data_IF_522525843981
#
_entry.id   IF_522525843981
#
_cell.length_a   1.000
_cell.length_b   1.000
_cell.length_c   1.000
_cell.angle_alpha   90.00
_cell.angle_beta   90.00
_cell.angle_gamma   90.00
#
_symmetry.space_group_name_H-M   'P 1'
#
loop_
_entity.id
_entity.type
_entity.pdbx_description
1 polymer ?
#
# COMPACT_ATOMS: atom_id res chain seq x y z
N UNK A 1 12.98 -19.38 21.59
CA UNK A 1 12.13 -19.70 20.68
C UNK A 1 11.42 -18.70 20.04
N UNK A 2 10.49 -18.74 19.01
CA UNK A 2 9.72 -18.06 18.19
C UNK A 2 8.86 -16.83 18.97
N UNK A 3 9.24 -15.89 18.91
CA UNK A 3 8.05 -14.66 19.74
C UNK A 3 6.74 -14.30 19.26
N UNK A 4 5.89 -14.04 20.39
CA UNK A 4 4.63 -13.21 19.03
C UNK A 4 5.13 -11.96 18.36
N UNK A 5 6.35 -11.46 17.92
CA UNK A 5 6.86 -10.74 17.27
C UNK A 5 7.48 -11.83 15.80
N UNK A 6 7.68 -12.60 16.06
CA UNK A 6 7.90 -13.26 14.88
C UNK A 6 7.06 -13.93 13.99
N UNK A 7 5.89 -14.29 14.76
CA UNK A 7 4.52 -14.91 14.17
C UNK A 7 3.53 -13.60 13.50
N UNK A 8 3.76 -12.28 14.43
CA UNK A 8 3.33 -11.01 13.70
C UNK A 8 4.05 -11.00 12.33
N UNK A 9 5.50 -10.90 11.74
CA UNK A 9 5.98 -10.62 10.76
C UNK A 9 5.94 -12.00 9.81
N UNK A 10 6.12 -12.93 10.27
CA UNK A 10 5.42 -14.47 9.19
C UNK A 10 4.22 -14.05 9.01
N UNK A 11 3.00 -13.79 9.20
CA UNK A 11 2.13 -13.30 9.52
C UNK A 11 1.66 -12.62 7.80
N UNK A 12 2.19 -11.05 8.35
CA UNK A 12 2.14 -10.22 7.30
C UNK A 12 3.00 -10.77 6.40
N UNK A 13 3.92 -11.38 6.15
CA UNK A 13 4.72 -11.33 4.96
C UNK A 13 4.36 -12.84 4.31
N UNK A 14 3.53 -13.80 4.60
CA UNK A 14 2.48 -14.47 4.07
C UNK A 14 1.68 -14.45 4.05
N UNK A 15 0.84 -13.57 4.55
CA UNK A 15 -0.56 -13.10 3.52
C UNK A 15 -0.15 -12.06 2.82
N UNK A 16 0.77 -11.36 2.56
CA UNK A 16 1.09 -10.80 1.54
C UNK A 16 1.67 -10.94 0.12
N UNK A 17 2.67 -12.52 0.56
CA UNK A 17 2.64 -13.13 -0.70
C UNK A 17 1.73 -13.69 -1.20
N UNK A 18 0.80 -14.36 -0.33
CA UNK A 18 -0.33 -14.87 -0.87
C UNK A 18 -1.17 -14.10 -1.24
N UNK A 19 -1.89 -13.53 -0.96
CA UNK A 19 -1.95 -12.11 -1.69
C UNK A 19 -1.77 -12.09 -3.11
N UNK A 20 -0.10 -11.47 -3.12
CA UNK A 20 -0.12 -10.87 -4.54
C UNK A 20 0.45 -12.28 -5.88
N UNK A 21 0.20 -13.85 -4.81
CA UNK A 21 0.49 -14.90 -6.14
C UNK A 21 -1.43 -14.83 -6.45
N UNK A 22 -2.76 -14.68 -5.33
CA UNK A 22 -3.91 -14.49 -5.62
C UNK A 22 -3.73 -13.59 -6.96
N UNK A 23 -3.74 -12.35 -6.55
CA UNK A 23 -4.14 -11.29 -7.97
C UNK A 23 -2.83 -11.54 -8.97
N UNK A 24 -2.06 -11.81 -9.00
CA UNK A 24 -1.04 -11.37 -9.79
C UNK A 24 -0.35 -10.04 -9.78
N UNK A 25 1.05 -9.87 -10.61
CA UNK A 25 1.94 -8.72 -10.38
C UNK A 25 0.96 -7.34 -11.36
N UNK A 26 0.80 -8.21 -12.63
CA UNK A 26 -0.05 -6.98 -13.45
C UNK A 26 -1.10 -6.54 -12.64
N UNK A 27 -2.08 -6.98 -11.83
CA UNK A 27 -3.52 -7.02 -11.16
C UNK A 27 -2.82 -5.47 -10.02
N UNK A 28 -1.52 -5.89 -9.15
CA UNK A 28 -1.53 -4.97 -8.40
C UNK A 28 -0.58 -4.00 -9.26
N UNK A 29 0.22 -3.95 -10.06
CA UNK A 29 0.45 -2.36 -11.01
C UNK A 29 -0.10 -2.06 -11.20
N UNK A 30 -1.65 -2.48 -12.04
CA UNK A 30 -2.66 -2.18 -11.98
C UNK A 30 -3.12 -1.16 -10.95
N UNK A 31 -3.71 -1.91 -9.84
CA UNK A 31 -4.26 -1.05 -9.14
C UNK A 31 -3.25 0.04 -8.48
N UNK A 32 -1.91 -0.04 -8.32
CA UNK A 32 -1.07 1.10 -7.96
C UNK A 32 -0.81 1.89 -8.60
N UNK A 33 -0.85 2.01 -10.02
CA UNK A 33 -0.85 3.20 -10.91
C UNK A 33 -2.15 3.71 -10.94
N UNK A 34 -3.41 2.75 -10.64
CA UNK A 34 -4.86 3.36 -10.67
C UNK A 34 -4.87 4.03 -9.64
N UNK A 35 -4.12 4.29 -8.51
CA UNK A 35 -4.57 5.43 -7.37
C UNK A 35 -4.14 6.15 -7.86
N UNK A 36 -2.90 6.76 -8.28
CA UNK A 36 -1.83 7.62 -8.87
C UNK A 36 -2.46 8.34 -9.95
N UNK A 37 -3.23 7.57 -11.24
CA UNK A 37 -3.51 8.43 -12.55
C UNK A 37 -4.97 8.57 -11.70
N UNK A 38 -5.84 7.60 -11.14
CA UNK A 38 -6.85 8.43 -10.43
C UNK A 38 -7.00 9.70 -9.63
N UNK A 39 -5.56 9.70 -8.65
CA UNK A 39 -5.36 11.18 -7.66
C UNK A 39 -5.20 12.20 -8.78
N UNK A 40 -4.40 11.57 -9.74
CA UNK A 40 -4.01 13.23 -10.68
C UNK A 40 -5.07 13.56 -11.91
N UNK A 41 -6.09 12.67 -12.31
CA UNK A 41 -7.23 12.74 -12.81
C UNK A 41 -8.18 13.91 -11.89
N UNK A 42 -8.23 13.03 -11.11
CA UNK A 42 -9.55 13.63 -9.78
C UNK A 42 -9.24 15.33 -9.26
N UNK A 43 -7.63 15.25 -9.51
CA UNK A 43 -7.14 16.74 -9.08
C UNK A 43 -6.98 17.46 -10.17
N UNK A 44 -6.91 17.60 -11.40
CA UNK A 44 -6.85 17.67 -12.85
C UNK A 44 -8.00 18.43 -13.40
N UNK A 45 -9.53 17.38 -12.97
CA UNK A 45 -10.71 17.88 -13.36
C UNK A 45 -11.83 18.42 -12.48
N UNK A 46 -11.12 18.34 -10.92
CA UNK A 46 -11.89 18.51 -10.25
C UNK A 46 -12.82 19.81 -10.35
N UNK A 47 -12.08 20.74 -10.59
CA UNK A 47 -12.52 22.15 -10.78
C UNK A 47 -13.95 22.41 -12.08
N UNK A 48 -13.18 21.35 -13.42
CA UNK A 48 -14.92 21.41 -14.07
C UNK A 48 -15.89 21.02 -13.55
N UNK A 49 -15.94 19.43 -13.00
CA UNK A 49 -17.16 18.49 -12.36
C UNK A 49 -17.59 18.74 -11.07
N UNK A 50 -16.79 19.70 -10.47
CA UNK A 50 -17.40 20.59 -9.15
C UNK A 50 -18.53 21.83 -9.41
N UNK A 51 -18.23 22.65 -10.96
CA UNK A 51 -19.46 23.18 -11.24
C UNK A 51 -20.27 22.65 -11.53
N UNK A 52 -20.91 21.19 -11.62
CA UNK A 52 -21.76 20.84 -12.37
C UNK A 52 -22.56 20.32 -11.22
N UNK A 53 -22.28 20.23 -9.60
CA UNK A 53 -22.79 20.43 -8.64
C UNK A 53 -23.85 21.43 -8.18
N UNK A 54 -24.84 21.26 -7.92
CA UNK A 54 -25.70 22.50 -7.35
C UNK A 54 -25.25 22.95 -6.53
N UNK A 55 -25.00 23.92 -6.25
CA UNK A 55 -25.01 24.78 -5.21
C UNK A 55 -25.85 25.46 -3.66
N UNK A 56 -27.16 24.60 -4.39
CA UNK A 56 -28.16 24.62 -3.04
C UNK A 56 -27.18 23.22 -2.14
N UNK A 57 -26.48 22.62 -2.58
CA UNK A 57 -26.17 21.43 -2.21
C UNK A 57 -25.06 21.60 -0.44
N UNK A 58 -25.93 21.12 0.60
CA UNK A 58 -25.32 21.68 2.02
C UNK A 58 -24.06 21.22 2.49
N UNK A 59 -23.01 22.39 2.41
CA UNK A 59 -21.50 22.27 2.83
C UNK A 59 -21.15 23.10 1.81
N UNK A 60 -21.62 23.95 0.96
CA UNK A 60 -20.96 24.72 -0.03
C UNK A 60 -19.95 24.34 -1.19
N UNK A 61 -18.73 25.38 -1.67
CA UNK A 61 -17.65 24.77 -2.62
C UNK A 61 -17.05 23.95 -2.17
N UNK A 62 -16.48 23.95 -1.01
CA UNK A 62 -15.79 22.88 -0.25
C UNK A 62 -16.17 21.34 -0.64
N UNK A 63 -17.57 21.05 -0.10
CA UNK A 63 -18.42 19.44 -0.26
C UNK A 63 -18.27 19.46 -2.08
N UNK A 64 -18.64 20.33 -2.69
CA UNK A 64 -18.83 20.32 -4.11
C UNK A 64 -17.29 19.83 -4.62
N UNK A 65 -16.12 20.37 -4.48
CA UNK A 65 -15.05 19.98 -4.43
C UNK A 65 -14.57 18.46 -4.22
N UNK A 66 -15.03 18.49 -3.07
CA UNK A 66 -14.76 17.07 -2.15
C UNK A 66 -15.37 16.24 -2.95
N UNK A 67 -16.87 15.87 -3.16
CA UNK A 67 -17.70 15.10 -4.02
C UNK A 67 -16.97 15.26 -5.52
N UNK A 68 -16.95 16.09 -6.37
CA UNK A 68 -16.22 16.25 -7.54
C UNK A 68 -15.28 14.81 -7.52
N UNK A 69 -13.88 15.51 -6.69
CA UNK A 69 -13.12 14.51 -6.35
C UNK A 69 -13.34 13.00 -6.30
N UNK A 70 -14.55 12.67 -4.77
CA UNK A 70 -14.40 11.69 -5.05
C UNK A 70 -15.32 10.68 -6.14
N UNK A 71 -16.20 11.20 -7.01
CA UNK A 71 -16.99 11.38 -8.26
C UNK A 71 -15.81 10.90 -9.57
N UNK A 72 -14.63 11.69 -9.61
CA UNK A 72 -13.69 10.94 -10.61
C UNK A 72 -12.78 10.44 -10.36
N UNK A 73 -12.18 10.11 -9.03
CA UNK A 73 -11.64 8.81 -8.28
C UNK A 73 -12.48 7.74 -8.32
N UNK A 74 -13.04 7.63 -8.50
CA UNK A 74 -14.22 6.33 -8.44
C UNK A 74 -14.25 5.88 -9.83
N UNK A 75 -14.60 6.87 -10.48
CA UNK A 75 -15.04 6.99 -11.92
C UNK A 75 -13.74 6.19 -12.98
N UNK A 76 -12.60 6.96 -12.60
CA UNK A 76 -11.43 6.26 -12.59
C UNK A 76 -10.68 5.13 -12.65
N UNK A 77 -10.84 4.93 -11.00
CA UNK A 77 -10.53 3.54 -10.70
C UNK A 77 -11.41 2.55 -10.74
N UNK A 78 -12.72 2.62 -11.30
CA UNK A 78 -13.29 1.77 -12.23
C UNK A 78 -12.68 1.42 -13.77
N UNK A 79 -12.37 2.39 -14.20
CA UNK A 79 -11.92 2.28 -15.71
C UNK A 79 -10.46 1.60 -15.84
N UNK A 80 -9.84 1.39 -14.61
CA UNK A 80 -8.54 0.98 -14.26
C UNK A 80 -8.77 -0.08 -13.87
N UNK A 81 -9.55 -0.47 -12.73
CA UNK A 81 -10.18 -2.39 -12.61
C UNK A 81 -10.57 -3.22 -14.19
N UNK A 82 -11.42 -2.26 -15.22
CA UNK A 82 -11.48 -2.75 -16.17
C UNK A 82 -10.42 -2.93 -17.16
N UNK A 83 -9.52 -2.41 -17.13
CA UNK A 83 -7.77 -2.56 -17.98
C UNK A 83 -7.62 -3.60 -17.10
N UNK A 84 -7.80 -3.57 -15.76
CA UNK A 84 -6.60 -4.72 -15.10
C UNK A 84 -7.19 -5.87 -15.37
N UNK A 85 -8.51 -6.04 -15.30
CA UNK A 85 -9.47 -6.97 -15.75
C UNK A 85 -8.70 -7.97 -17.39
N UNK A 86 -9.18 -7.06 -18.47
CA UNK A 86 -8.63 -7.66 -19.79
C UNK A 86 -7.30 -7.78 -19.65
N UNK A 87 -6.29 -7.26 -18.29
CA UNK A 87 -4.95 -7.07 -18.68
C UNK A 87 -4.78 -8.42 -18.36
N UNK A 88 -5.61 -8.97 -16.83
CA UNK A 88 -5.46 -10.29 -16.85
C UNK A 88 -6.07 -11.61 -17.24
N UNK A 89 -6.92 -11.24 -18.04
CA UNK A 89 -7.38 -12.41 -19.16
C UNK A 89 -6.39 -12.40 -20.53
N UNK A 90 -5.99 -11.15 -20.91
CA UNK A 90 -4.70 -11.42 -21.40
C UNK A 90 -3.47 -12.80 -21.13
N UNK A 91 -3.06 -12.58 -20.17
CA UNK A 91 -2.13 -13.38 -19.54
C UNK A 91 -2.66 -14.64 -19.06
N UNK A 92 -3.96 -14.98 -19.11
CA UNK A 92 -4.45 -15.98 -19.07
C UNK A 92 -4.88 -16.95 -19.90
N UNK A 93 -4.66 -16.19 -21.55
CA UNK A 93 -4.72 -16.41 -23.02
C UNK A 93 -3.44 -16.87 -23.42
N UNK A 94 -2.44 -16.02 -23.14
CA UNK A 94 -1.13 -16.28 -23.25
C UNK A 94 -0.44 -17.24 -22.71
N UNK A 95 -0.66 -18.17 -21.57
CA UNK A 95 -0.13 -18.98 -20.89
C UNK A 95 0.74 -18.68 -19.69
N UNK A 96 0.85 -17.27 -19.84
CA UNK A 96 1.83 -16.28 -18.91
C UNK A 96 1.26 -16.57 -17.51
N UNK A 97 -0.01 -16.77 -17.36
CA UNK A 97 -0.84 -17.09 -15.91
C UNK A 97 0.33 -17.26 -14.66
N UNK A 98 0.99 -18.26 -14.79
CA UNK A 98 2.25 -18.51 -14.06
C UNK A 98 3.54 -17.49 -13.38
N UNK A 99 3.72 -17.27 -14.80
CA UNK A 99 4.96 -16.02 -14.73
C UNK A 99 4.24 -14.67 -14.16
N UNK A 100 2.84 -14.48 -14.07
CA UNK A 100 2.10 -13.58 -13.72
C UNK A 100 1.87 -13.50 -12.30
N UNK A 101 1.60 -14.92 -11.48
CA UNK A 101 1.36 -15.26 -10.20
C UNK A 101 2.64 -15.27 -9.80
N UNK A 102 4.00 -15.78 -9.89
CA UNK A 102 4.98 -16.18 -9.36
C UNK A 102 6.07 -14.45 -9.19
N UNK A 103 5.46 -13.43 -10.20
CA UNK A 103 6.24 -12.18 -9.99
C UNK A 103 5.29 -11.37 -9.14
N UNK A 104 3.87 -11.77 -8.76
CA UNK A 104 3.14 -10.98 -7.96
C UNK A 104 2.95 -11.72 -6.50
N UNK A 105 3.89 -13.17 -6.50
CA UNK A 105 4.55 -13.39 -5.29
C UNK A 105 5.80 -12.95 -4.54
N UNK A 106 6.64 -12.60 -5.35
CA UNK A 106 7.79 -11.72 -5.06
C UNK A 106 7.66 -10.13 -4.90
N UNK A 107 6.51 -9.41 -5.57
CA UNK A 107 6.41 -8.49 -5.25
C UNK A 107 5.12 -8.17 -3.85
N UNK A 108 4.75 -9.08 -4.09
CA UNK A 108 3.59 -9.49 -2.44
C UNK A 108 4.88 -9.58 -1.37
N UNK A 109 5.83 -10.30 -1.08
CA UNK A 109 6.88 -10.24 -0.13
C UNK A 109 7.22 -9.17 -0.28
N UNK A 110 7.98 -8.53 -1.46
CA UNK A 110 8.72 -7.23 -0.99
C UNK A 110 8.02 -6.32 -0.01
N UNK A 111 6.21 -6.27 -0.78
CA UNK A 111 5.59 -5.49 -0.21
C UNK A 111 5.27 -5.87 1.30
N UNK A 112 5.30 -6.69 1.59
CA UNK A 112 5.40 -7.37 3.26
C UNK A 112 6.23 -7.33 3.95
N UNK A 113 7.67 -7.20 3.36
CA UNK A 113 8.79 -6.73 3.85
C UNK A 113 8.51 -5.18 4.19
N UNK A 114 8.39 -4.38 3.46
CA UNK A 114 8.43 -3.02 3.74
C UNK A 114 7.35 -3.12 4.66
N UNK A 115 5.67 -3.25 4.73
CA UNK A 115 5.09 -3.22 6.10
C UNK A 115 5.50 -3.52 7.17
N UNK A 116 6.21 -4.92 6.88
CA UNK A 116 6.93 -5.29 8.56
C UNK A 116 7.84 -4.29 8.53
N UNK A 117 8.71 -3.32 8.00
CA UNK A 117 9.67 -2.47 8.41
C UNK A 117 9.16 -0.93 8.91
N UNK A 118 7.60 -0.41 8.19
CA UNK A 118 6.78 0.57 8.16
C UNK A 118 6.77 -0.14 9.65
N UNK A 119 5.65 -1.21 10.48
CA UNK A 119 5.31 -1.41 11.52
C UNK A 119 6.50 -1.23 12.63
N UNK A 120 7.55 -1.45 12.06
CA UNK A 120 8.97 -2.25 13.44
C UNK A 120 8.87 -0.21 13.15
N UNK A 121 9.03 0.29 12.40
CA UNK A 121 9.44 2.12 12.59
C UNK A 121 7.95 2.50 13.57
N UNK A 122 7.70 2.42 13.09
CA UNK A 122 6.39 3.21 13.97
C UNK A 122 5.91 2.30 15.52
N UNK A 123 6.41 1.22 15.67
CA UNK A 123 6.42 0.43 17.11
C UNK A 123 7.77 0.89 17.61
N UNK A 124 8.72 1.08 17.16
CA UNK A 124 10.16 2.38 17.51
C UNK A 124 9.66 3.89 18.32
N UNK A 125 8.45 4.28 17.48
CA UNK A 125 7.85 5.31 18.43
C UNK A 125 7.00 5.21 19.75
N UNK A 126 7.23 4.05 19.70
CA UNK A 126 6.39 3.64 20.64
C UNK A 126 7.21 3.20 22.33
N UNK A 127 6.43 2.37 23.35
CA UNK A 127 6.81 1.63 24.18
C UNK A 127 7.29 0.11 24.26
N UNK A 128 6.37 -0.02 22.97
CA UNK A 128 6.04 -1.79 22.65
C UNK A 128 7.32 -2.33 22.72
N UNK A 129 9.04 -1.95 21.84
CA UNK A 129 9.81 -2.77 22.12
C UNK A 129 10.74 -2.61 22.92
N UNK A 130 10.23 -2.51 24.53
CA UNK A 130 10.90 -2.33 25.27
C UNK A 130 10.08 -3.78 26.17
N UNK A 131 9.15 -4.53 25.74
CA UNK A 131 8.31 -5.84 26.32
C UNK A 131 8.86 -7.11 25.73
N UNK A 132 9.04 -8.12 26.41
CA UNK A 132 9.79 -8.90 26.60
C UNK A 132 8.95 -9.67 24.79
N UNK A 133 7.94 -9.93 24.28
CA UNK A 133 7.90 -10.46 23.09
C UNK A 133 8.03 -9.79 22.10
N UNK A 134 8.33 -8.39 22.34
CA UNK A 134 9.40 -7.69 21.45
C UNK A 134 11.19 -7.68 21.21
N UNK A 135 11.41 -7.71 22.63
CA UNK A 135 12.45 -8.05 22.56
C UNK A 135 13.23 -9.10 22.52
N UNK A 136 13.22 -10.04 22.66
CA UNK A 136 13.64 -11.97 22.73
C UNK A 136 13.21 -12.56 21.22
N UNK A 137 12.39 -11.41 20.25
CA UNK A 137 12.21 -11.75 18.22
C UNK A 137 13.79 -12.21 17.67
N UNK A 138 13.38 -13.18 16.97
CA UNK A 138 14.65 -13.54 16.12
C UNK A 138 14.41 -12.94 15.13
N UNK A 139 13.44 -12.31 14.44
CA UNK A 139 13.72 -11.26 13.40
C UNK A 139 13.39 -9.73 13.49
N UNK A 140 13.97 -9.23 15.25
CA UNK A 140 14.37 -7.91 15.34
C UNK A 140 15.48 -7.79 14.74
N UNK A 141 16.70 -7.97 14.96
CA UNK A 141 17.85 -7.40 14.21
C UNK A 141 17.37 -7.09 12.90
N UNK A 142 17.23 -8.11 12.24
CA UNK A 142 17.34 -7.76 10.51
C UNK A 142 16.25 -6.75 10.05
N UNK A 143 15.09 -6.50 11.22
CA UNK A 143 13.88 -5.49 10.51
C UNK A 143 14.42 -4.11 11.25
N UNK A 144 15.29 -4.46 12.21
CA UNK A 144 15.94 -3.20 12.71
C UNK A 144 16.58 -2.48 11.45
N UNK A 145 18.01 -3.43 11.40
CA UNK A 145 19.00 -3.26 10.27
C UNK A 145 18.16 -2.48 8.88
N UNK A 146 16.81 -3.05 8.39
CA UNK A 146 16.51 -2.40 7.59
C UNK A 146 15.32 -1.20 7.79
N UNK A 147 15.41 -0.83 9.04
CA UNK A 147 14.64 0.47 9.29
C UNK A 147 15.80 1.41 9.22
N UNK A 148 17.23 1.02 10.02
CA UNK A 148 18.18 1.60 9.98
C UNK A 148 18.81 2.34 8.24
N UNK A 149 18.74 1.32 7.51
CA UNK A 149 18.90 1.33 5.72
C UNK A 149 17.68 2.47 5.35
N UNK A 150 16.23 2.35 5.92
CA UNK A 150 15.52 3.34 5.28
C UNK A 150 15.64 5.01 6.09
N UNK A 151 16.44 4.92 7.09
CA UNK A 151 16.82 6.46 8.07
C UNK A 151 17.24 7.12 7.41
N UNK A 152 17.86 7.42 5.70
CA UNK A 152 18.11 8.69 5.25
C UNK A 152 17.12 9.35 4.17
N UNK A 153 16.17 8.36 4.59
CA UNK A 153 14.45 8.52 3.87
C UNK A 153 13.35 9.22 5.00
N UNK A 154 14.25 8.91 6.15
CA UNK A 154 12.57 9.11 7.12
C UNK A 154 13.31 10.86 7.33
N UNK A 155 11.75 11.64 7.75
CA UNK A 155 12.06 13.23 7.79
C UNK A 155 12.99 13.20 9.28
N UNK A 156 13.51 14.73 9.41
CA UNK A 156 13.90 14.64 10.52
C UNK A 156 13.50 14.47 12.07
N UNK A 157 12.02 14.67 12.39
CA UNK A 157 11.38 14.50 13.23
C UNK A 157 11.33 13.06 13.91
N UNK A 158 11.04 12.10 12.54
CA UNK A 158 11.11 10.71 13.02
C UNK A 158 12.16 10.03 13.77
N UNK A 159 13.59 10.50 12.94
CA UNK A 159 14.64 10.02 13.08
C UNK A 159 15.51 10.28 14.40
N UNK A 160 14.82 11.61 15.24
CA UNK A 160 14.90 11.66 16.49
C UNK A 160 14.52 10.83 17.59
N UNK A 161 13.41 9.96 17.08
CA UNK A 161 13.02 9.33 18.02
C UNK A 161 12.97 7.72 17.91
N UNK A 162 13.72 7.51 16.79
CA UNK A 162 14.23 5.61 16.56
C UNK A 162 15.70 5.57 17.66
N UNK A 163 15.40 5.42 18.59
CA UNK A 163 16.31 4.93 19.74
C UNK A 163 16.66 3.37 18.97
N UNK A 164 17.69 3.38 18.80
CA UNK A 164 17.97 2.04 18.50
C UNK A 164 19.45 2.02 18.16
#
# INVERSE_FOLDING_TARGET
>A
MLTGFDYAVMIVIGLSALRGMWRGLLAEIFALAGYVIAFLVARHYVGEVAGWIPSTWPGGEMTQLLLAFALLFIATMLVIGVLAALANRMTEATGLRAVDRSLGMVFGLARGVLLVLLMVALAGLTTLPQQDFWRNGLLRPYAEQGVRGLKPLLPDTLAAYVHY
#
